data_IF_870641205182
#
_entry.id   IF_870641205182
#
_cell.length_a   1.000
_cell.length_b   1.000
_cell.length_c   1.000
_cell.angle_alpha   90.00
_cell.angle_beta   90.00
_cell.angle_gamma   90.00
#
_symmetry.space_group_name_H-M   'P 1'
#
loop_
_entity.id
_entity.type
_entity.pdbx_description
1 polymer ?
#
# COMPACT_ATOMS: atom_id res chain seq x y z
N UNK A 1 1.09 -24.46 -12.49
CA UNK A 1 1.60 -22.93 -13.85
C UNK A 1 3.01 -22.73 -13.07
N UNK A 2 3.88 -23.53 -13.32
CA UNK A 2 4.72 -23.31 -12.72
C UNK A 2 6.08 -22.01 -13.32
N UNK A 3 6.47 -21.85 -12.62
CA UNK A 3 7.80 -20.36 -12.46
C UNK A 3 8.87 -20.52 -13.70
N UNK A 4 8.35 -20.54 -15.01
CA UNK A 4 8.78 -20.74 -16.17
C UNK A 4 10.89 -19.61 -15.94
N UNK A 5 11.65 -20.07 -15.76
CA UNK A 5 12.91 -19.54 -15.43
C UNK A 5 13.44 -18.97 -16.65
N UNK A 6 12.83 -19.38 -17.63
CA UNK A 6 13.19 -18.36 -19.38
C UNK A 6 12.35 -17.34 -19.73
N UNK A 7 11.64 -17.11 -18.46
CA UNK A 7 10.47 -15.56 -18.39
C UNK A 7 11.62 -14.39 -17.43
N UNK A 8 12.46 -14.93 -17.37
CA UNK A 8 13.45 -13.41 -16.41
C UNK A 8 14.83 -13.04 -17.67
N UNK A 9 13.76 -12.42 -18.36
CA UNK A 9 15.12 -12.20 -19.12
C UNK A 9 15.91 -10.60 -18.74
N UNK A 10 16.70 -10.82 -19.46
CA UNK A 10 17.45 -9.27 -19.02
C UNK A 10 17.09 -8.46 -19.97
N UNK A 11 16.32 -8.26 -20.35
CA UNK A 11 15.42 -6.98 -21.16
C UNK A 11 14.39 -6.75 -20.44
N UNK A 12 13.55 -7.57 -19.65
CA UNK A 12 12.46 -7.64 -18.83
C UNK A 12 12.59 -6.64 -18.08
N UNK A 13 14.11 -6.80 -17.11
CA UNK A 13 15.20 -6.25 -15.96
C UNK A 13 15.30 -4.97 -16.04
N UNK A 14 15.89 -4.94 -17.06
CA UNK A 14 16.16 -3.66 -17.88
C UNK A 14 14.92 -2.33 -18.14
N UNK A 15 14.06 -3.27 -18.58
CA UNK A 15 12.52 -2.54 -19.04
C UNK A 15 11.84 -1.83 -17.99
N UNK A 16 11.78 -2.89 -16.84
CA UNK A 16 11.20 -2.29 -15.45
C UNK A 16 12.17 -1.67 -14.53
N UNK A 17 13.50 -1.58 -14.72
CA UNK A 17 14.34 -0.66 -13.93
C UNK A 17 13.94 0.99 -13.13
N UNK A 18 13.96 1.48 -14.42
CA UNK A 18 13.32 2.51 -14.19
C UNK A 18 12.30 2.93 -13.71
N UNK A 19 11.10 2.38 -14.05
CA UNK A 19 9.48 2.01 -13.27
C UNK A 19 9.96 2.38 -11.86
N UNK A 20 10.40 0.95 -11.76
CA UNK A 20 11.01 0.10 -10.24
C UNK A 20 11.42 1.43 -9.37
N UNK A 21 12.51 2.09 -9.96
CA UNK A 21 12.99 3.54 -8.92
C UNK A 21 12.32 4.40 -9.42
N UNK A 22 11.33 4.63 -10.07
CA UNK A 22 10.68 5.80 -9.94
C UNK A 22 9.47 5.71 -9.26
N UNK A 23 8.99 4.60 -8.89
CA UNK A 23 7.85 4.04 -8.08
C UNK A 23 8.56 3.74 -7.04
N UNK A 24 9.42 3.34 -6.53
CA UNK A 24 10.58 3.52 -5.19
C UNK A 24 10.37 4.83 -4.77
N UNK A 25 10.76 5.87 -5.30
CA UNK A 25 10.98 7.36 -4.96
C UNK A 25 9.97 8.00 -4.72
N UNK A 26 8.53 7.47 -5.41
CA UNK A 26 7.65 8.29 -5.29
C UNK A 26 6.61 7.59 -3.91
N UNK A 27 6.80 6.45 -4.11
CA UNK A 27 6.42 5.56 -2.50
C UNK A 27 7.00 6.18 -1.04
N UNK A 28 8.85 6.39 -1.48
CA UNK A 28 9.69 7.15 0.06
C UNK A 28 8.88 8.76 0.00
N UNK A 29 8.82 9.15 -0.90
CA UNK A 29 8.14 10.46 -0.73
C UNK A 29 6.97 10.96 0.28
N UNK A 30 5.90 9.82 -0.53
CA UNK A 30 4.53 9.97 0.34
C UNK A 30 4.52 9.28 1.81
N UNK A 31 5.35 8.20 1.58
CA UNK A 31 5.77 7.27 3.13
C UNK A 31 6.38 8.87 4.28
N UNK A 32 7.33 9.68 3.53
CA UNK A 32 7.34 10.50 4.89
C UNK A 32 6.82 11.58 4.81
N UNK A 33 5.53 12.13 4.03
CA UNK A 33 4.92 13.31 3.89
C UNK A 33 3.75 12.39 4.55
N UNK A 34 3.01 11.53 4.86
CA UNK A 34 2.20 10.46 5.79
C UNK A 34 2.84 10.43 7.22
N UNK A 35 4.12 10.16 7.35
CA UNK A 35 4.65 10.25 8.53
C UNK A 35 4.89 11.63 9.25
N UNK A 36 5.12 12.59 8.61
CA UNK A 36 5.13 13.67 9.17
C UNK A 36 3.67 14.54 9.48
N UNK A 37 3.07 14.75 8.68
CA UNK A 37 1.11 14.96 9.11
C UNK A 37 0.60 13.87 9.98
N UNK A 38 1.19 12.85 9.80
CA UNK A 38 0.80 12.06 10.78
C UNK A 38 1.34 11.81 12.42
N UNK A 39 2.30 12.39 13.01
CA UNK A 39 2.72 13.04 14.01
C UNK A 39 2.53 14.40 14.19
N UNK A 40 2.35 15.27 13.21
CA UNK A 40 1.46 16.22 13.71
C UNK A 40 -0.27 15.98 14.14
N UNK A 41 -0.71 15.33 13.69
CA UNK A 41 -2.08 14.72 14.02
C UNK A 41 -1.56 13.93 15.55
N UNK A 42 -0.34 13.46 16.04
CA UNK A 42 -0.40 12.33 17.09
C UNK A 42 0.13 13.17 18.38
N UNK A 43 1.20 13.81 17.62
CA UNK A 43 2.18 14.46 18.81
C UNK A 43 3.29 13.73 18.87
N UNK A 44 3.00 12.63 18.00
CA UNK A 44 4.34 11.73 18.42
C UNK A 44 5.82 11.97 17.51
N UNK A 45 6.76 11.31 17.83
CA UNK A 45 8.07 11.25 17.26
C UNK A 45 7.68 10.08 15.93
N UNK A 46 8.03 10.83 14.80
CA UNK A 46 8.70 10.03 13.47
C UNK A 46 9.69 9.51 13.40
N UNK A 47 10.40 8.38 12.91
CA UNK A 47 11.27 7.63 12.36
C UNK A 47 11.77 7.37 10.90
N UNK A 48 12.21 8.23 10.29
CA UNK A 48 12.07 8.20 8.91
C UNK A 48 12.56 6.86 8.00
N UNK A 49 13.92 6.58 9.05
CA UNK A 49 14.56 5.48 8.33
C UNK A 49 13.64 3.89 8.77
N UNK A 50 12.90 3.86 10.05
CA UNK A 50 12.64 2.91 10.39
C UNK A 50 11.30 2.75 9.25
N UNK A 51 10.22 3.78 9.17
CA UNK A 51 9.10 3.68 8.04
C UNK A 51 10.05 3.38 6.89
N UNK A 52 11.18 4.00 6.30
CA UNK A 52 11.72 3.53 4.81
C UNK A 52 11.81 2.07 5.07
N UNK A 53 12.50 1.02 5.84
CA UNK A 53 13.17 0.02 6.46
C UNK A 53 11.63 -0.76 6.18
N UNK A 54 10.68 -0.47 7.04
CA UNK A 54 9.44 -1.13 6.89
C UNK A 54 8.72 -1.49 5.29
N UNK A 55 9.04 -0.50 4.99
CA UNK A 55 8.46 -0.15 3.75
C UNK A 55 9.01 -1.24 2.25
N UNK A 56 10.35 -1.02 2.46
CA UNK A 56 11.01 -1.83 1.67
C UNK A 56 10.72 -2.97 1.47
N UNK A 57 10.96 -3.60 3.16
CA UNK A 57 10.39 -5.23 3.75
C UNK A 57 9.37 -5.57 3.25
N UNK A 58 8.25 -4.87 3.28
CA UNK A 58 7.01 -4.91 2.93
C UNK A 58 6.57 -4.80 1.17
N UNK A 59 7.32 -4.15 0.23
CA UNK A 59 7.23 -4.58 -0.95
C UNK A 59 8.05 -5.01 -1.45
N UNK A 60 9.58 -5.64 -0.53
CA UNK A 60 9.66 -7.16 -1.25
C UNK A 60 8.87 -8.52 -0.56
N UNK A 61 8.24 -8.33 0.47
CA UNK A 61 7.60 -9.69 0.23
C UNK A 61 5.67 -9.32 -0.33
N UNK A 62 5.65 -8.27 -0.69
CA UNK A 62 4.40 -8.34 -1.33
C UNK A 62 4.16 -8.91 -2.35
N UNK A 63 4.66 -9.04 -3.64
CA UNK A 63 5.09 -9.61 -4.83
C UNK A 63 4.46 -11.22 -4.55
N UNK A 64 5.22 -11.44 -3.85
CA UNK A 64 5.33 -13.30 -3.49
C UNK A 64 3.98 -13.43 -3.31
N UNK A 65 3.05 -12.96 -2.92
CA UNK A 65 1.60 -13.36 -2.43
C UNK A 65 0.42 -12.60 -3.93
N UNK A 66 1.12 -11.97 -5.07
CA UNK A 66 0.68 -11.35 -6.06
C UNK A 66 -0.10 -9.89 -5.93
N UNK A 67 0.74 -9.34 -4.90
CA UNK A 67 0.07 -7.77 -4.61
C UNK A 67 0.75 -6.98 -5.24
N UNK A 68 0.50 -5.95 -5.56
CA UNK A 68 1.28 -4.48 -5.80
C UNK A 68 2.06 -3.85 -4.83
N UNK A 69 2.73 -2.86 -5.84
CA UNK A 69 3.70 -2.23 -4.96
C UNK A 69 3.01 -1.20 -3.04
N UNK A 70 2.86 -1.42 -2.52
CA UNK A 70 2.21 -0.40 -1.60
C UNK A 70 2.99 0.77 -0.80
N UNK A 71 2.29 2.28 -0.92
CA UNK A 71 2.47 3.10 -0.81
C UNK A 71 2.00 3.23 0.85
N UNK A 72 2.38 4.75 1.53
CA UNK A 72 1.34 5.02 2.73
C UNK A 72 0.21 5.99 2.14
N UNK A 73 -0.68 5.31 3.25
CA UNK A 73 -1.92 6.05 2.67
C UNK A 73 -2.60 7.06 3.78
N UNK A 74 -2.17 8.16 3.53
CA UNK A 74 -2.06 8.97 4.34
C UNK A 74 -4.43 9.61 4.85
N UNK A 75 -4.84 9.34 3.73
CA UNK A 75 -6.64 9.46 4.20
C UNK A 75 -6.81 8.00 5.32
N UNK A 76 -6.39 7.03 5.05
CA UNK A 76 -6.45 6.01 6.17
C UNK A 76 -5.79 6.18 7.99
N UNK A 77 -4.55 6.86 7.47
CA UNK A 77 -3.76 7.07 8.86
C UNK A 77 -4.47 7.91 9.40
N UNK A 78 -5.13 9.45 8.40
CA UNK A 78 -5.73 10.50 9.30
C UNK A 78 -7.32 9.92 9.87
N UNK A 79 -7.93 9.25 8.96
CA UNK A 79 -9.04 8.72 9.83
C UNK A 79 -8.76 7.68 10.37
N UNK A 80 -8.07 7.09 11.15
CA UNK A 80 -7.43 6.29 12.44
C UNK A 80 -7.39 6.98 13.50
N UNK A 81 -6.32 7.91 13.07
CA UNK A 81 -5.90 8.79 14.43
C UNK A 81 -7.02 9.67 14.49
N UNK A 82 -8.02 10.30 13.63
CA UNK A 82 -9.36 10.97 14.01
C UNK A 82 -10.40 9.60 14.77
N UNK A 83 -10.41 8.86 14.34
CA UNK A 83 -11.11 7.55 15.18
C UNK A 83 -10.51 7.38 16.74
N UNK A 84 -9.31 8.08 16.89
CA UNK A 84 -8.85 7.86 18.13
C UNK A 84 -8.32 6.62 18.23
N UNK A 85 -7.57 5.88 17.51
CA UNK A 85 -6.08 5.07 16.90
C UNK A 85 -5.37 5.39 18.16
N UNK A 86 -4.80 4.44 19.01
CA UNK A 86 -3.44 4.83 19.89
C UNK A 86 -2.14 3.94 19.54
N UNK A 87 -2.59 2.98 19.21
CA UNK A 87 -1.65 1.68 19.20
C UNK A 87 -2.00 1.21 17.35
N UNK A 88 -0.36 0.41 17.34
CA UNK A 88 -0.34 0.32 15.95
C UNK A 88 -1.06 -1.40 15.55
N UNK A 89 -1.83 -1.26 16.91
CA UNK A 89 -2.48 -2.70 16.70
C UNK A 89 -3.94 -2.59 15.83
N UNK A 90 -4.40 -1.08 15.69
CA UNK A 90 -5.56 -0.75 14.51
C UNK A 90 -5.09 -1.23 13.08
N UNK A 91 -4.08 -1.39 12.81
CA UNK A 91 -3.86 -1.41 11.16
C UNK A 91 -3.83 -3.02 11.24
N UNK A 92 -3.35 -4.03 12.36
CA UNK A 92 -3.63 -5.31 11.95
C UNK A 92 -4.60 -5.59 11.97
N UNK A 93 -6.16 -5.66 12.97
CA UNK A 93 -7.40 -5.23 12.94
C UNK A 93 -7.95 -4.67 11.49
N UNK A 94 -7.69 -3.83 11.50
CA UNK A 94 -7.69 -3.33 9.62
C UNK A 94 -7.49 -4.33 8.33
N UNK A 95 -6.30 -4.52 8.40
CA UNK A 95 -5.79 -5.51 7.56
C UNK A 95 -6.78 -7.21 7.60
N UNK A 96 -6.98 -7.27 8.81
CA UNK A 96 -7.44 -8.71 8.82
C UNK A 96 -8.85 -8.49 8.60
N UNK A 97 -9.67 -7.32 8.64
CA UNK A 97 -10.85 -6.83 8.35
C UNK A 97 -11.17 -7.01 6.64
N UNK A 98 -10.11 -6.63 6.13
CA UNK A 98 -9.77 -6.62 4.43
C UNK A 98 -10.09 -8.01 4.11
N UNK A 99 -9.04 -8.50 4.89
CA UNK A 99 -8.83 -10.29 4.16
C UNK A 99 -9.81 -10.84 4.38
N UNK A 100 -10.37 -10.96 5.84
CA UNK A 100 -12.07 -11.38 5.62
C UNK A 100 -12.98 -11.08 4.63
N UNK A 101 -13.40 -9.77 4.63
CA UNK A 101 -14.33 -8.58 3.26
C UNK A 101 -14.17 -9.09 2.06
N UNK A 102 -12.57 -9.10 1.65
CA UNK A 102 -12.22 -10.16 0.43
C UNK A 102 -12.89 -11.28 0.37
N UNK A 103 -12.89 -12.44 0.99
CA UNK A 103 -13.31 -13.16 1.10
C UNK A 103 -14.97 -13.89 1.03
N UNK A 104 -15.17 -13.10 2.01
CA UNK A 104 -16.76 -12.98 2.38
C UNK A 104 -17.72 -12.17 1.10
N UNK A 105 -17.18 -11.18 1.51
CA UNK A 105 -17.59 -9.80 -0.01
C UNK A 105 -17.57 -10.28 -1.85
N UNK A 106 -16.73 -11.11 -1.87
CA UNK A 106 -16.04 -11.43 -3.48
C UNK A 106 -17.12 -11.39 -4.56
N UNK A 107 -18.67 -12.18 -3.92
CA UNK A 107 -19.72 -12.51 -4.51
C UNK A 107 -20.28 -11.15 -5.19
N UNK A 108 -20.31 -9.80 -4.31
CA UNK A 108 -20.81 -9.06 -4.34
C UNK A 108 -19.81 -7.91 -4.66
N UNK A 109 -18.43 -7.98 -4.44
CA UNK A 109 -17.67 -7.79 -5.64
C UNK A 109 -17.54 -7.54 -6.74
N UNK A 110 -17.87 -8.79 -6.99
CA UNK A 110 -17.95 -9.18 -8.69
C UNK A 110 -18.73 -8.23 -9.36
N UNK A 111 -19.66 -7.56 -8.61
CA UNK A 111 -21.43 -7.15 -9.47
C UNK A 111 -20.76 -5.55 -8.85
N UNK A 112 -19.64 -5.25 -9.05
CA UNK A 112 -19.74 -3.63 -8.65
C UNK A 112 -19.07 -3.25 -10.25
N UNK A 113 -19.95 -2.16 -10.75
CA UNK A 113 -19.51 -1.94 -12.10
C UNK A 113 -18.49 -1.06 -12.36
N UNK A 114 -17.57 -0.99 -13.16
CA UNK A 114 -16.08 -0.48 -13.59
C UNK A 114 -16.23 1.33 -14.06
N UNK A 115 -17.30 1.66 -14.18
CA UNK A 115 -18.08 3.03 -13.77
C UNK A 115 -17.88 3.63 -12.73
N UNK A 116 -18.18 2.72 -11.48
CA UNK A 116 -18.75 3.23 -10.40
C UNK A 116 -17.36 3.39 -9.90
N UNK A 117 -16.39 2.65 -10.01
CA UNK A 117 -15.10 2.57 -9.54
C UNK A 117 -13.96 3.42 -10.10
N UNK A 118 -14.38 3.83 -11.21
CA UNK A 118 -13.69 5.29 -12.23
C UNK A 118 -14.17 5.92 -11.82
N UNK A 119 -15.38 6.43 -11.13
CA UNK A 119 -15.92 7.53 -10.33
C UNK A 119 -15.60 8.02 -9.05
N UNK A 120 -15.24 7.06 -8.35
CA UNK A 120 -14.02 6.93 -6.56
C UNK A 120 -13.02 7.43 -7.53
N UNK A 121 -12.16 6.73 -8.03
CA UNK A 121 -11.18 6.95 -8.41
C UNK A 121 -10.45 8.73 -9.10
N UNK A 122 -11.98 9.22 -10.25
CA UNK A 122 -12.01 10.45 -10.31
C UNK A 122 -11.66 11.44 -9.75
N UNK A 123 -12.73 11.23 -8.08
CA UNK A 123 -12.78 12.11 -7.37
C UNK A 123 -11.38 12.03 -6.19
N UNK A 124 -11.18 10.76 -6.04
CA UNK A 124 -9.52 10.02 -4.91
C UNK A 124 -8.02 11.00 -5.52
N UNK A 125 -8.26 10.79 -7.54
CA UNK A 125 -7.03 11.25 -7.73
C UNK A 125 -7.16 13.08 -8.10
#
# INVERSE_FOLDING_TARGET
TGLNVSAININVIKSVLAPAISIAGLAMSESLLCGEVGKKMKGDSFDANRELIAQGIGNFIIPFFGGVPATAAIARTSVAIKSGAKTRIVSIFHAIFLMLSMFLLAPIMASIPLSALAGVLMVTT
#
